data_IF_138587099140
#
_entry.id   IF_138587099140
#
_cell.length_a   1.000
_cell.length_b   1.000
_cell.length_c   1.000
_cell.angle_alpha   90.00
_cell.angle_beta   90.00
_cell.angle_gamma   90.00
#
_symmetry.space_group_name_H-M   'P 1'
#
loop_
_entity.id
_entity.type
_entity.pdbx_description
1 polymer ?
#
# COMPACT_ATOMS: atom_id res chain seq x y z
N UNK A 1 44.87 7.09 -29.79
CA UNK A 1 44.28 7.57 -28.54
C UNK A 1 43.07 8.42 -29.06
N UNK A 2 41.81 8.24 -28.97
CA UNK A 2 40.53 8.50 -28.81
C UNK A 2 40.49 10.00 -27.87
N UNK A 3 40.32 10.95 -28.54
CA UNK A 3 39.72 11.89 -27.70
C UNK A 3 38.20 12.27 -27.40
N UNK A 4 37.96 11.44 -26.48
CA UNK A 4 36.46 11.89 -25.81
C UNK A 4 35.90 13.60 -25.37
N UNK A 5 34.81 13.39 -26.48
CA UNK A 5 34.01 14.79 -26.29
C UNK A 5 33.00 14.77 -25.34
N UNK A 6 33.81 15.62 -24.18
CA UNK A 6 32.13 15.76 -23.04
C UNK A 6 31.14 16.52 -23.80
N UNK A 7 29.88 15.60 -24.25
CA UNK A 7 28.53 16.06 -24.76
C UNK A 7 28.13 16.57 -23.36
N UNK A 8 27.61 18.06 -23.94
CA UNK A 8 27.37 18.86 -22.65
C UNK A 8 25.70 18.12 -22.37
N UNK A 9 25.24 17.43 -21.25
CA UNK A 9 24.07 16.78 -21.28
C UNK A 9 23.41 17.89 -20.47
N UNK A 10 22.37 18.39 -21.58
CA UNK A 10 21.29 19.28 -21.65
C UNK A 10 20.58 18.89 -20.80
N UNK A 11 20.52 18.75 -19.39
CA UNK A 11 19.44 18.06 -18.89
C UNK A 11 18.04 19.12 -18.36
N UNK A 12 17.06 18.99 -19.53
CA UNK A 12 15.78 19.93 -19.14
C UNK A 12 15.37 19.38 -17.88
N UNK A 13 16.20 19.76 -16.67
CA UNK A 13 15.09 19.49 -15.76
C UNK A 13 14.31 19.95 -15.32
N UNK A 14 12.95 19.69 -15.64
CA UNK A 14 11.73 19.41 -15.75
C UNK A 14 11.35 19.72 -14.49
N UNK A 15 10.52 20.82 -13.56
CA UNK A 15 10.45 21.38 -12.45
C UNK A 15 9.14 19.81 -11.91
N UNK A 16 10.08 19.14 -10.75
CA UNK A 16 9.11 18.00 -10.36
C UNK A 16 7.99 18.40 -9.31
N UNK A 17 8.05 19.89 -8.82
CA UNK A 17 6.83 20.22 -8.20
C UNK A 17 6.03 20.82 -9.32
N UNK A 18 6.10 21.48 -10.38
CA UNK A 18 5.64 21.94 -11.50
C UNK A 18 4.97 20.79 -11.97
N UNK A 19 5.03 19.08 -12.45
CA UNK A 19 4.38 18.07 -12.95
C UNK A 19 3.95 17.72 -11.95
N UNK A 20 3.94 17.57 -10.29
CA UNK A 20 3.36 16.90 -9.40
C UNK A 20 1.85 17.79 -9.27
N UNK A 21 2.15 19.25 -9.37
CA UNK A 21 1.05 19.97 -9.22
C UNK A 21 0.30 19.83 -10.37
N UNK A 22 0.32 19.57 -11.36
CA UNK A 22 -0.25 18.84 -12.88
C UNK A 22 -0.72 17.66 -12.55
N UNK A 23 -0.20 16.60 -12.27
CA UNK A 23 -0.57 15.61 -12.14
C UNK A 23 -2.17 15.53 -10.86
N UNK A 24 -1.61 16.28 -10.00
CA UNK A 24 -2.43 16.91 -8.63
C UNK A 24 -4.22 17.08 -9.12
N UNK A 25 -3.84 18.13 -9.98
CA UNK A 25 -5.24 18.32 -10.82
C UNK A 25 -5.41 17.49 -11.73
N UNK A 26 -4.89 16.89 -12.52
CA UNK A 26 -5.79 16.11 -13.63
C UNK A 26 -6.01 14.99 -12.63
N UNK A 27 -5.86 14.84 -11.57
CA UNK A 27 -6.35 13.40 -10.61
C UNK A 27 -7.35 13.63 -9.92
N UNK A 28 -7.58 14.98 -9.65
CA UNK A 28 -8.58 15.27 -8.67
C UNK A 28 -10.09 16.31 -9.41
N UNK A 29 -9.66 16.12 -10.78
CA UNK A 29 -10.58 16.85 -12.06
C UNK A 29 -11.54 15.88 -12.69
N UNK A 30 -11.34 14.58 -11.90
CA UNK A 30 -11.73 13.72 -12.38
C UNK A 30 -12.85 12.84 -11.90
N UNK A 31 -14.55 11.98 -12.48
CA UNK A 31 -15.43 11.87 -11.84
C UNK A 31 -14.84 10.23 -11.49
N UNK A 32 -15.66 10.14 -10.16
CA UNK A 32 -15.08 8.74 -9.66
C UNK A 32 -15.21 7.31 -10.50
N UNK A 33 -14.77 6.60 -10.69
CA UNK A 33 -14.20 5.36 -11.30
C UNK A 33 -14.69 3.86 -10.52
N UNK A 34 -15.08 4.19 -9.40
CA UNK A 34 -15.32 3.18 -8.11
C UNK A 34 -17.10 2.93 -9.02
N UNK A 35 -17.37 1.34 -8.90
CA UNK A 35 -19.08 0.80 -9.01
C UNK A 35 -19.75 1.62 -8.28
N UNK A 36 -19.42 2.33 -7.03
CA UNK A 36 -20.21 3.04 -6.24
C UNK A 36 -20.46 4.69 -6.81
N UNK A 37 -19.69 5.16 -7.23
CA UNK A 37 -19.84 6.31 -8.41
C UNK A 37 -19.46 7.18 -7.60
N UNK A 38 -19.09 7.00 -5.92
CA UNK A 38 -18.47 8.05 -4.85
C UNK A 38 -17.40 7.67 -3.62
N UNK A 39 -16.90 8.36 -3.12
CA UNK A 39 -16.04 8.18 -2.04
C UNK A 39 -16.77 7.59 -0.90
N UNK A 40 -16.22 6.46 -0.10
CA UNK A 40 -16.98 6.15 0.96
C UNK A 40 -17.12 6.85 2.24
N UNK A 41 -18.37 7.22 2.84
CA UNK A 41 -18.19 7.83 4.29
C UNK A 41 -17.43 7.68 5.00
N UNK A 42 -17.20 6.93 5.48
CA UNK A 42 -16.31 6.54 6.60
C UNK A 42 -14.76 6.80 5.86
N UNK A 43 -14.26 7.09 4.71
CA UNK A 43 -13.32 7.71 4.98
C UNK A 43 -12.77 9.42 3.81
N UNK A 44 -14.09 9.78 3.78
CA UNK A 44 -13.69 10.76 3.17
C UNK A 44 -13.21 12.00 3.39
N UNK A 45 -13.34 12.18 4.93
CA UNK A 45 -12.36 13.20 5.81
C UNK A 45 -11.14 12.98 5.72
N UNK A 46 -10.38 11.34 5.29
CA UNK A 46 -9.07 11.42 5.37
C UNK A 46 -8.73 11.67 4.14
N UNK A 47 -9.67 11.37 3.08
CA UNK A 47 -9.36 11.73 1.48
C UNK A 47 -8.94 13.28 1.37
N UNK A 48 -10.36 14.02 1.91
CA UNK A 48 -9.92 15.12 1.84
C UNK A 48 -8.74 16.02 2.68
N UNK A 49 -8.43 15.82 4.06
CA UNK A 49 -7.14 16.29 4.43
C UNK A 49 -5.92 15.61 3.87
N UNK A 50 -5.24 14.51 2.86
CA UNK A 50 -4.74 14.59 2.21
C UNK A 50 -4.92 15.36 1.11
N UNK A 51 -6.08 15.97 0.27
CA UNK A 51 -6.07 16.41 -1.10
C UNK A 51 -5.88 17.83 -0.62
N UNK A 52 -5.82 18.37 0.73
CA UNK A 52 -6.14 19.81 0.93
C UNK A 52 -4.17 20.20 0.99
N UNK A 53 -3.50 18.92 1.21
CA UNK A 53 -1.73 19.36 1.63
C UNK A 53 -0.94 19.27 -0.03
N UNK A 54 -0.28 20.66 -0.31
CA UNK A 54 0.67 20.76 -0.79
C UNK A 54 1.38 19.00 -1.82
N UNK A 55 1.51 17.94 -0.44
CA UNK A 55 2.60 17.05 -0.97
C UNK A 55 1.84 15.79 -1.24
N UNK A 56 1.11 15.84 -1.46
CA UNK A 56 -0.45 14.72 -1.47
C UNK A 56 -1.61 14.73 -2.18
N UNK A 57 -1.69 13.41 -3.19
CA UNK A 57 -3.24 13.45 -3.93
C UNK A 57 -3.48 11.67 -3.43
N UNK A 58 -5.07 11.73 -3.38
CA UNK A 58 -5.48 10.41 -3.37
C UNK A 58 -5.62 10.16 -4.74
N UNK A 59 -5.38 8.67 -5.05
CA UNK A 59 -5.62 7.93 -6.90
C UNK A 59 -6.93 6.91 -6.61
N UNK A 60 -6.69 6.51 -5.41
CA UNK A 60 -8.31 5.82 -5.16
C UNK A 60 -7.89 5.34 -3.68
N UNK A 61 -9.18 5.33 -3.24
CA UNK A 61 -9.75 4.86 -2.07
C UNK A 61 -10.95 3.88 -1.82
N UNK A 62 -10.94 2.84 -1.04
CA UNK A 62 -12.40 1.75 -0.66
C UNK A 62 -12.29 1.91 1.25
N UNK A 63 -13.45 2.11 1.82
CA UNK A 63 -13.49 2.33 3.07
C UNK A 63 -12.61 0.75 3.78
N UNK A 64 -13.98 -0.11 3.09
CA UNK A 64 -13.82 -1.42 3.43
C UNK A 64 -15.08 -2.42 2.90
N UNK A 65 -15.26 -3.56 2.50
CA UNK A 65 -16.39 -3.74 2.16
C UNK A 65 -16.61 -5.31 2.44
N UNK A 66 -17.40 -6.10 2.86
CA UNK A 66 -18.42 -7.89 2.67
C UNK A 66 -19.15 -7.78 0.98
N UNK A 67 -18.67 -8.64 0.63
CA UNK A 67 -18.91 -8.62 -1.03
C UNK A 67 -19.60 -10.42 -1.00
N UNK A 68 -19.76 -10.49 -2.06
CA UNK A 68 -20.44 -12.19 -2.53
C UNK A 68 -20.38 -11.98 -3.97
N UNK A 69 -19.53 -12.91 -4.59
CA UNK A 69 -18.75 -12.74 -5.68
C UNK A 69 -18.79 -14.41 -6.49
N UNK A 70 -19.64 -14.41 -7.37
CA UNK A 70 -20.27 -15.83 -8.39
C UNK A 70 -18.74 -16.05 -9.18
N UNK A 71 -17.95 -17.34 -8.59
CA UNK A 71 -17.54 -17.85 -9.56
C UNK A 71 -17.64 -18.42 -11.12
N UNK A 72 -17.34 -18.38 -12.10
CA UNK A 72 -17.41 -19.20 -13.23
C UNK A 72 -17.05 -20.99 -12.96
N UNK A 73 -18.06 -21.64 -13.20
CA UNK A 73 -18.16 -23.39 -12.85
C UNK A 73 -16.80 -23.75 -13.77
N UNK A 74 -16.54 -23.54 -14.47
CA UNK A 74 -15.03 -23.63 -15.21
C UNK A 74 -13.65 -23.19 -14.54
N UNK A 75 -13.45 -22.03 -13.97
CA UNK A 75 -12.69 -21.68 -13.91
C UNK A 75 -11.77 -21.12 -12.49
N UNK A 76 -10.82 -22.21 -12.71
CA UNK A 76 -9.54 -22.53 -11.09
C UNK A 76 -8.77 -21.08 -11.36
N UNK A 77 -9.04 -19.97 -12.37
CA UNK A 77 -8.15 -18.83 -12.50
C UNK A 77 -8.52 -17.90 -11.61
N UNK A 78 -8.02 -17.09 -11.37
CA UNK A 78 -7.93 -15.34 -10.74
C UNK A 78 -8.68 -14.71 -11.81
N UNK A 79 -10.02 -14.69 -11.86
CA UNK A 79 -10.59 -14.20 -13.17
C UNK A 79 -10.75 -12.19 -12.53
N UNK A 80 -10.16 -11.34 -12.94
CA UNK A 80 -10.03 -10.09 -12.65
C UNK A 80 -10.80 -9.07 -13.23
N UNK A 81 -11.60 -9.79 -14.26
CA UNK A 81 -12.57 -8.62 -14.93
C UNK A 81 -13.98 -10.09 -15.20
N UNK A 82 -14.95 -9.36 -15.46
CA UNK A 82 -16.29 -9.85 -15.47
C UNK A 82 -16.65 -11.12 -14.15
N UNK A 83 -16.14 -10.49 -12.95
CA UNK A 83 -16.75 -11.45 -11.74
C UNK A 83 -18.08 -10.83 -11.63
N UNK A 84 -18.72 -11.54 -11.56
CA UNK A 84 -20.57 -11.59 -10.74
C UNK A 84 -20.03 -11.17 -9.30
N UNK A 85 -20.87 -10.13 -9.22
CA UNK A 85 -21.33 -9.41 -7.97
C UNK A 85 -22.48 -10.04 -7.33
N UNK A 86 -22.61 -10.97 -6.58
CA UNK A 86 -24.12 -11.25 -6.06
C UNK A 86 -24.93 -10.27 -4.76
N UNK A 87 -23.81 -9.61 -4.49
CA UNK A 87 -23.64 -8.67 -3.26
C UNK A 87 -22.50 -8.06 -3.37
N UNK A 88 -22.43 -6.28 -2.43
CA UNK A 88 -21.47 -5.76 -2.08
C UNK A 88 -22.53 -4.61 -1.10
N UNK A 89 -21.64 -4.80 0.05
CA UNK A 89 -21.87 -3.47 0.95
C UNK A 89 -20.29 -3.16 1.96
N UNK A 90 -21.04 -1.82 2.15
CA UNK A 90 -19.55 -1.10 2.84
C UNK A 90 -19.64 -0.84 4.29
N UNK A 91 -20.63 -1.36 4.45
CA UNK A 91 -21.51 -1.39 5.65
C UNK A 91 -21.92 -2.61 6.34
N UNK A 92 -21.69 -2.86 7.79
CA UNK A 92 -21.95 -4.21 8.34
C UNK A 92 -23.26 -5.09 7.59
N UNK A 93 -22.93 -6.33 6.98
CA UNK A 93 -24.07 -7.50 6.46
C UNK A 93 -25.14 -7.68 7.17
N UNK A 94 -26.23 -8.14 6.83
CA UNK A 94 -27.63 -8.75 7.15
C UNK A 94 -27.28 -10.12 6.71
N UNK A 95 -28.04 -11.27 7.38
CA UNK A 95 -28.12 -12.62 7.02
C UNK A 95 -29.03 -12.68 5.49
N UNK A 96 -29.93 -11.70 6.04
CA UNK A 96 -31.11 -11.61 4.45
C UNK A 96 -30.33 -11.41 3.14
N UNK A 97 -30.08 -10.18 3.40
CA UNK A 97 -29.25 -10.06 1.67
C UNK A 97 -28.37 -11.07 1.42
N UNK A 98 -27.24 -11.74 2.12
CA UNK A 98 -26.76 -12.76 1.82
C UNK A 98 -27.29 -13.94 1.54
N UNK A 99 -28.36 -14.14 1.90
CA UNK A 99 -29.24 -15.81 1.99
C UNK A 99 -30.37 -15.16 0.02
N UNK A 100 -30.61 -14.10 -0.07
CA UNK A 100 -31.19 -13.96 -1.06
C UNK A 100 -29.95 -13.72 -2.03
N UNK A 101 -28.84 -13.11 -1.89
CA UNK A 101 -27.72 -13.19 -3.04
C UNK A 101 -27.50 -14.76 -3.41
N UNK A 102 -27.07 -15.50 -2.34
CA UNK A 102 -27.06 -17.08 -2.56
C UNK A 102 -28.12 -17.77 -3.30
N UNK A 103 -29.03 -17.08 -2.88
CA UNK A 103 -30.17 -17.88 -4.70
C UNK A 103 -30.08 -17.60 -5.85
N UNK A 104 -29.12 -16.68 -6.04
CA UNK A 104 -28.75 -16.16 -7.52
C UNK A 104 -27.67 -16.67 -7.94
N UNK A 105 -26.52 -17.69 -7.22
CA UNK A 105 -25.27 -18.14 -7.24
C UNK A 105 -25.86 -19.32 -8.27
N UNK A 106 -25.11 -19.59 -8.97
CA UNK A 106 -25.11 -20.44 -10.48
C UNK A 106 -23.53 -21.34 -10.05
N UNK A 107 -22.53 -20.60 -9.80
CA UNK A 107 -21.34 -21.24 -9.93
C UNK A 107 -20.62 -21.56 -8.29
N UNK A 108 -19.18 -20.87 -8.39
CA UNK A 108 -18.74 -21.19 -6.72
C UNK A 108 -18.62 -19.89 -6.06
N UNK A 109 -19.76 -19.83 -5.49
CA UNK A 109 -19.63 -18.38 -4.52
C UNK A 109 -18.84 -18.23 -3.64
N UNK A 110 -17.61 -17.06 -3.53
CA UNK A 110 -17.43 -17.22 -2.77
C UNK A 110 -17.59 -15.40 -1.54
N UNK A 111 -17.79 -16.09 -0.62
CA UNK A 111 -17.84 -14.72 0.53
C UNK A 111 -16.25 -13.98 0.87
N UNK A 112 -16.52 -12.95 0.82
CA UNK A 112 -15.28 -12.37 1.45
C UNK A 112 -15.45 -10.78 1.86
N UNK A 113 -14.61 -10.26 2.78
CA UNK A 113 -14.42 -9.32 3.63
C UNK A 113 -13.02 -8.88 2.88
N UNK A 114 -13.14 -7.29 1.88
CA UNK A 114 -11.63 -6.79 2.04
C UNK A 114 -11.73 -5.61 2.84
N UNK A 115 -10.83 -5.21 3.52
CA UNK A 115 -9.66 -4.06 4.17
C UNK A 115 -10.58 -2.74 3.11
N UNK A 116 -9.55 -1.58 4.56
CA UNK A 116 -9.09 -0.44 3.99
C UNK A 116 -8.35 -0.50 2.95
N UNK A 117 -8.47 0.22 1.84
CA UNK A 117 -7.29 -0.07 1.04
C UNK A 117 -7.37 1.69 0.65
N UNK A 118 -6.09 2.50 0.49
CA UNK A 118 -6.02 3.99 0.17
C UNK A 118 -4.82 3.99 -0.97
N UNK A 119 -4.70 4.89 -1.82
CA UNK A 119 -3.12 4.95 -2.74
C UNK A 119 -2.81 6.59 -2.77
N UNK A 120 -1.62 7.03 -2.10
CA UNK A 120 -1.66 8.16 -2.03
C UNK A 120 -0.46 8.68 -2.83
N UNK A 121 -0.44 9.40 -3.86
CA UNK A 121 0.60 9.62 -4.85
C UNK A 121 1.43 11.07 -3.50
N UNK A 122 2.51 10.90 -3.53
CA UNK A 122 3.39 11.89 -2.95
C UNK A 122 4.52 12.59 -3.81
N UNK A 123 4.56 13.83 -3.16
CA UNK A 123 5.55 14.65 -3.67
C UNK A 123 6.95 14.30 -3.54
N UNK A 124 7.52 14.01 -2.39
CA UNK A 124 9.00 13.72 -2.32
C UNK A 124 8.80 12.24 -1.52
N UNK A 125 10.40 12.34 -1.54
CA UNK A 125 10.13 10.28 -0.77
C UNK A 125 9.94 10.70 0.49
N UNK A 126 10.69 11.72 1.25
CA UNK A 126 10.31 12.45 2.95
C UNK A 126 8.59 12.24 3.01
N UNK A 127 7.88 12.45 2.18
CA UNK A 127 6.16 12.83 2.14
C UNK A 127 6.26 11.36 2.25
N UNK A 128 5.98 10.27 1.87
CA UNK A 128 5.78 8.83 1.95
C UNK A 128 6.44 8.15 2.79
N UNK A 129 7.77 8.67 3.01
CA UNK A 129 8.17 7.77 4.39
C UNK A 129 7.50 8.41 5.32
N UNK A 130 6.51 9.60 5.97
CA UNK A 130 6.01 9.85 7.06
C UNK A 130 5.00 9.27 7.21
N UNK A 131 4.23 9.03 6.00
CA UNK A 131 2.73 8.70 5.83
C UNK A 131 3.24 7.47 5.87
N UNK A 132 4.21 6.71 5.36
CA UNK A 132 3.89 5.05 5.24
C UNK A 132 4.56 4.47 7.48
N UNK A 133 5.38 5.51 7.42
CA UNK A 133 5.37 5.61 9.65
C UNK A 133 3.78 5.45 10.12
N UNK A 134 3.38 6.48 9.47
CA UNK A 134 2.07 6.63 10.50
C UNK A 134 0.89 5.75 9.98
N UNK A 135 0.93 4.72 9.04
CA UNK A 135 0.35 3.74 8.13
C UNK A 135 0.54 2.92 8.93
N UNK A 136 2.16 2.19 8.68
CA UNK A 136 2.25 1.03 9.88
C UNK A 136 2.09 1.19 11.05
N UNK A 137 2.50 2.24 11.96
CA UNK A 137 1.77 2.73 13.38
C UNK A 137 0.40 2.34 14.16
N UNK A 138 -0.54 3.02 12.82
CA UNK A 138 -1.84 2.75 12.55
C UNK A 138 -2.49 1.33 12.15
N UNK A 139 -1.02 0.36 12.12
CA UNK A 139 -2.16 -1.35 11.84
C UNK A 139 -2.00 -1.42 10.32
N UNK A 140 -1.08 -1.28 9.50
CA UNK A 140 -1.12 -1.25 8.06
C UNK A 140 -0.24 -1.67 7.44
N UNK A 141 0.36 -2.66 8.39
CA UNK A 141 1.54 -3.43 8.28
C UNK A 141 2.06 -3.45 7.07
N UNK A 142 1.21 -3.98 5.68
CA UNK A 142 1.59 -4.19 4.38
C UNK A 142 1.34 -3.28 3.50
N UNK A 143 1.28 -1.71 3.88
CA UNK A 143 1.69 -0.70 3.70
C UNK A 143 3.43 -0.93 2.56
N UNK A 144 3.17 -0.33 1.54
CA UNK A 144 4.19 0.19 0.05
C UNK A 144 4.45 1.36 -0.39
N UNK A 145 5.64 1.75 -0.43
CA UNK A 145 6.09 2.89 -1.26
C UNK A 145 6.67 2.06 -2.61
N UNK A 146 6.09 2.56 -3.88
CA UNK A 146 6.82 2.28 -5.23
C UNK A 146 6.97 3.70 -5.82
N UNK A 147 8.27 3.28 -6.58
CA UNK A 147 8.91 4.92 -6.82
C UNK A 147 8.52 4.44 -8.68
N UNK A 148 7.92 4.51 -9.38
CA UNK A 148 7.81 4.64 -10.87
C UNK A 148 8.37 5.87 -11.58
N UNK A 149 8.13 5.64 -13.06
CA UNK A 149 8.90 5.98 -14.28
C UNK A 149 8.61 7.67 -14.23
N UNK A 150 9.06 8.33 -14.15
CA UNK A 150 9.53 9.86 -14.15
C UNK A 150 9.33 10.59 -12.64
N UNK A 151 9.75 9.47 -11.70
CA UNK A 151 9.84 9.80 -10.30
C UNK A 151 8.34 9.88 -9.70
N UNK A 152 7.45 9.38 -10.53
CA UNK A 152 5.92 8.93 -9.50
C UNK A 152 6.33 8.11 -8.36
N UNK A 153 6.08 8.92 -6.71
CA UNK A 153 6.18 8.01 -6.10
C UNK A 153 4.57 7.91 -5.42
N UNK A 154 4.23 6.46 -5.57
CA UNK A 154 3.30 6.04 -4.84
C UNK A 154 2.97 5.59 -4.00
N UNK A 155 2.65 5.89 -2.55
CA UNK A 155 1.87 4.84 -1.20
C UNK A 155 0.77 4.20 -1.55
N UNK A 156 1.19 2.61 -1.04
CA UNK A 156 -0.40 1.97 -1.12
C UNK A 156 -0.61 1.35 0.66
N UNK A 157 -1.64 2.42 1.14
CA UNK A 157 -1.77 1.54 2.41
C UNK A 157 -2.35 0.50 2.25
N UNK A 158 -2.38 -0.45 3.17
CA UNK A 158 -2.88 -1.70 2.89
C UNK A 158 -2.82 -3.10 4.55
N UNK A 159 -4.00 -3.55 4.71
CA UNK A 159 -3.79 -4.24 6.08
C UNK A 159 -3.46 -5.78 5.52
N UNK A 160 -3.12 -6.84 6.60
CA UNK A 160 -3.55 -8.15 6.29
C UNK A 160 -4.84 -8.64 6.34
N UNK A 161 -5.64 -7.69 6.86
CA UNK A 161 -6.78 -8.01 7.47
C UNK A 161 -7.65 -8.37 6.77
N UNK A 162 -8.50 -9.63 6.50
CA UNK A 162 -9.24 -9.98 5.04
C UNK A 162 -10.39 -11.45 5.93
N UNK A 163 -10.57 -11.68 4.88
CA UNK A 163 -11.52 -12.81 4.94
C UNK A 163 -12.37 -13.28 3.63
N UNK A 164 -12.30 -14.97 3.43
CA UNK A 164 -12.40 -15.35 2.09
C UNK A 164 -12.46 -16.96 2.19
N UNK A 165 -13.93 -17.22 1.73
CA UNK A 165 -14.81 -18.88 2.16
C UNK A 165 -15.30 -18.80 1.00
N UNK A 166 -15.33 -20.24 0.06
CA UNK A 166 -16.00 -20.32 -0.34
C UNK A 166 -17.88 -20.94 0.07
N UNK A 167 -18.24 -20.47 -0.10
CA UNK A 167 -19.56 -20.65 0.07
C UNK A 167 -20.67 -21.83 -0.48
N UNK A 168 -20.32 -22.03 -2.12
CA UNK A 168 -21.15 -23.00 -2.78
C UNK A 168 -20.45 -22.90 -3.88
N UNK A 169 -20.40 -24.74 -4.39
CA UNK A 169 -19.37 -25.03 -5.55
C UNK A 169 -20.84 -25.58 -6.40
N UNK A 170 -20.13 -24.99 -7.91
CA UNK A 170 -21.10 -25.81 -9.38
C UNK A 170 -22.93 -25.29 -9.07
N UNK A 171 -22.98 -24.23 -8.44
CA UNK A 171 -24.46 -23.39 -7.91
C UNK A 171 -24.72 -24.05 -6.26
N UNK A 172 -24.56 -25.45 -6.03
CA UNK A 172 -24.47 -26.17 -4.75
C UNK A 172 -24.24 -25.45 -3.76
N UNK A 173 -24.88 -24.72 -2.98
CA UNK A 173 -24.83 -24.50 -1.66
C UNK A 173 -24.17 -25.69 -0.59
N UNK A 174 -22.38 -25.21 0.10
CA UNK A 174 -21.48 -26.24 0.94
C UNK A 174 -21.57 -26.17 2.13
N UNK A 175 -22.80 -25.13 2.63
CA UNK A 175 -22.32 -24.96 3.82
C UNK A 175 -23.86 -25.02 4.45
N UNK A 176 -23.74 -24.52 5.91
CA UNK A 176 -25.14 -24.47 7.01
C UNK A 176 -25.38 -23.23 6.89
N UNK A 177 -26.64 -22.78 7.09
CA UNK A 177 -27.01 -21.68 7.61
C UNK A 177 -26.64 -21.19 8.76
N UNK A 178 -26.72 -21.68 9.71
CA UNK A 178 -25.70 -21.75 10.65
C UNK A 178 -23.91 -21.11 10.93
N UNK A 179 -23.54 -21.82 9.85
CA UNK A 179 -22.42 -21.40 9.42
C UNK A 179 -21.81 -20.15 8.52
N UNK A 180 -23.17 -19.77 7.81
CA UNK A 180 -23.42 -18.96 7.23
C UNK A 180 -23.52 -17.18 8.29
N UNK A 181 -24.34 -17.29 9.39
CA UNK A 181 -24.64 -16.28 10.38
C UNK A 181 -23.07 -16.32 11.56
N UNK A 182 -22.47 -17.72 11.34
CA UNK A 182 -21.06 -17.93 12.10
C UNK A 182 -19.93 -16.52 10.86
N UNK A 183 -20.37 -16.82 10.06
CA UNK A 183 -19.09 -16.30 8.61
C UNK A 183 -19.80 -14.58 8.94
N UNK A 184 -20.89 -14.16 9.03
CA UNK A 184 -21.32 -13.01 9.02
C UNK A 184 -20.73 -12.03 10.50
N UNK A 185 -20.95 -12.95 11.63
CA UNK A 185 -20.44 -12.32 12.69
C UNK A 185 -19.23 -11.73 12.57
N UNK A 186 -18.12 -12.75 12.36
CA UNK A 186 -16.54 -12.71 11.83
C UNK A 186 -16.51 -11.77 11.25
N UNK A 187 -17.11 -11.44 9.99
CA UNK A 187 -17.14 -10.26 8.89
C UNK A 187 -18.01 -9.15 9.66
N UNK A 188 -18.90 -8.78 9.89
CA UNK A 188 -19.01 -7.47 10.64
C UNK A 188 -17.79 -6.72 12.35
N UNK A 189 -17.61 -8.31 12.59
CA UNK A 189 -16.06 -8.17 13.52
C UNK A 189 -15.17 -7.39 12.71
N UNK A 190 -14.99 -7.89 11.77
CA UNK A 190 -13.52 -7.48 10.91
C UNK A 190 -14.00 -6.15 10.50
N UNK A 191 -14.78 -5.57 9.75
CA UNK A 191 -15.55 -4.01 9.35
C UNK A 191 -15.18 -3.29 10.37
N UNK A 192 -15.68 -3.82 11.72
CA UNK A 192 -15.85 -3.00 12.85
C UNK A 192 -14.35 -2.50 13.47
N UNK A 193 -13.59 -3.44 13.47
CA UNK A 193 -12.09 -3.38 13.36
C UNK A 193 -11.17 -2.77 12.29
N UNK A 194 -11.51 -2.90 11.08
CA UNK A 194 -11.14 -1.96 10.39
C UNK A 194 -11.49 -0.69 10.28
N UNK A 195 -12.78 0.35 10.77
CA UNK A 195 -13.26 1.28 10.85
C UNK A 195 -12.24 2.01 12.08
N UNK A 196 -12.11 1.34 12.96
CA UNK A 196 -10.98 1.51 14.12
C UNK A 196 -9.61 2.01 13.69
N UNK A 197 -9.28 1.50 13.18
CA UNK A 197 -7.82 1.46 12.22
C UNK A 197 -7.94 2.66 11.09
N UNK A 198 -9.22 2.48 10.76
CA UNK A 198 -9.27 3.94 9.64
C UNK A 198 -9.26 5.40 10.59
N UNK A 199 -10.35 5.03 11.68
CA UNK A 199 -9.87 6.29 12.75
C UNK A 199 -8.58 6.81 13.39
N UNK A 200 -7.80 5.82 13.93
CA UNK A 200 -6.70 5.72 14.57
C UNK A 200 -5.59 6.16 13.02
N UNK A 201 -5.69 5.86 11.94
CA UNK A 201 -4.84 6.22 10.70
C UNK A 201 -4.80 7.81 10.33
N UNK A 202 -6.02 8.19 10.86
CA UNK A 202 -6.25 9.47 10.78
C UNK A 202 -6.44 10.23 11.58
N UNK A 203 -6.12 10.10 13.30
CA UNK A 203 -5.90 10.69 14.03
C UNK A 203 -3.90 10.81 14.23
N UNK A 204 -3.51 9.69 13.76
CA UNK A 204 -2.03 9.74 13.61
C UNK A 204 -1.26 10.40 13.07
N UNK A 205 -2.35 11.04 11.32
CA UNK A 205 -1.69 11.88 10.38
C UNK A 205 -1.83 13.05 10.87
N UNK A 206 -2.97 13.70 11.45
CA UNK A 206 -3.25 15.06 11.23
C UNK A 206 -2.16 15.28 12.34
N UNK A 207 -1.83 14.46 13.60
CA UNK A 207 -0.46 14.92 14.64
C UNK A 207 0.71 14.74 13.83
N UNK A 208 0.98 14.02 12.89
CA UNK A 208 2.21 14.17 11.63
C UNK A 208 2.22 15.28 11.45
N UNK A 209 1.13 16.13 10.69
CA UNK A 209 0.97 17.12 9.10
C UNK A 209 1.29 18.28 10.47
N UNK A 210 1.05 18.44 11.40
CA UNK A 210 0.98 19.57 12.77
C UNK A 210 2.32 19.70 13.54
N UNK A 211 3.04 18.07 13.30
CA UNK A 211 4.46 18.09 13.50
C UNK A 211 5.18 18.89 12.56
N UNK A 212 4.85 18.59 11.34
CA UNK A 212 5.90 19.06 9.88
C UNK A 212 5.88 20.98 10.21
N UNK A 213 4.24 21.55 10.36
CA UNK A 213 4.21 22.89 10.19
C UNK A 213 4.95 23.48 11.50
N UNK A 214 4.83 22.89 12.47
CA UNK A 214 5.19 23.51 13.99
C UNK A 214 7.09 23.96 13.86
N UNK A 215 7.58 22.28 13.51
CA UNK A 215 9.12 22.31 12.95
C UNK A 215 9.84 23.24 11.89
N UNK A 216 8.83 23.65 11.10
CA UNK A 216 9.30 24.37 9.61
C UNK A 216 9.54 25.71 10.30
N UNK A 217 8.60 26.53 11.17
CA UNK A 217 8.15 27.83 11.88
C UNK A 217 9.66 27.56 12.46
N UNK A 218 10.19 26.95 13.66
CA UNK A 218 11.47 26.97 14.39
C UNK A 218 12.45 26.91 13.01
N UNK A 219 12.66 26.14 12.22
CA UNK A 219 13.67 26.58 11.30
C UNK A 219 13.52 27.84 10.71
N UNK A 220 12.85 28.46 10.46
CA UNK A 220 12.82 29.71 10.16
C UNK A 220 13.82 31.21 11.57
N UNK A 221 13.59 30.78 12.63
CA UNK A 221 13.80 31.71 13.68
C UNK A 221 15.35 30.98 13.79
N UNK A 222 15.97 30.16 13.40
CA UNK A 222 17.10 29.20 13.56
C UNK A 222 18.24 29.96 12.75
N UNK A 223 17.85 30.40 11.54
CA UNK A 223 19.02 31.12 10.50
C UNK A 223 19.69 31.95 11.21
N UNK A 224 19.83 32.62 12.24
CA UNK A 224 20.33 33.93 12.49
C UNK A 224 21.28 33.72 14.21
N UNK A 225 22.49 32.57 14.02
CA UNK A 225 23.40 32.79 14.73
C UNK A 225 24.28 31.97 14.31
N UNK A 226 25.66 32.20 14.19
CA UNK A 226 26.98 31.45 13.59
C UNK A 226 27.73 30.44 14.57
N UNK A 227 28.14 29.43 14.36
CA UNK A 227 28.86 28.53 14.59
C UNK A 227 29.31 28.10 16.77
N UNK A 228 29.61 27.08 16.76
CA UNK A 228 30.22 26.55 17.64
C UNK A 228 30.10 24.66 17.45
N UNK A 229 31.05 24.51 16.78
CA UNK A 229 31.22 22.71 16.76
C UNK A 229 32.40 22.17 17.88
N UNK A 230 32.01 21.27 18.79
CA UNK A 230 32.68 20.20 19.48
C UNK A 230 33.11 19.28 18.79
N UNK A 231 34.35 19.39 18.58
CA UNK A 231 35.87 18.79 18.59
C UNK A 231 35.64 17.45 19.56
N UNK A 232 35.32 16.22 18.80
CA UNK A 232 35.68 14.88 19.72
C UNK A 232 37.27 14.68 19.71
N UNK A 233 38.09 14.84 20.83
CA UNK A 233 39.41 14.36 20.71
C UNK A 233 39.33 12.99 20.59
N UNK A 234 40.07 12.33 20.10
CA UNK A 234 40.81 10.78 19.97
C UNK A 234 41.78 11.17 21.00
N UNK A 235 42.38 9.99 21.83
CA UNK A 235 43.68 9.63 22.14
C UNK A 235 43.93 7.97 22.04
N UNK A 236 45.02 7.76 22.02
CA UNK A 236 45.11 6.09 21.50
C UNK A 236 45.90 5.59 22.89
N UNK A 237 45.74 4.32 23.61
CA UNK A 237 47.03 3.52 24.10
C UNK A 237 46.62 2.18 23.96
N UNK A 238 47.80 1.23 23.85
CA UNK A 238 47.79 0.08 23.77
C UNK A 238 48.90 -0.72 24.92
N UNK A 239 48.93 -2.32 24.20
CA UNK A 239 50.12 -3.12 25.63
C UNK A 239 48.80 -3.78 26.31
N UNK A 240 49.34 -5.48 25.98
CA UNK A 240 50.06 -6.57 25.64
C UNK A 240 49.20 -7.97 25.96
N UNK A 241 49.66 -8.71 25.16
CA UNK A 241 49.50 -10.33 25.34
C UNK A 241 48.15 -11.03 24.76
N UNK A 242 49.26 -12.16 23.32
CA UNK A 242 49.61 -13.61 23.63
C UNK A 242 48.76 -14.21 23.58
N UNK A 243 48.32 -15.40 23.04
CA UNK A 243 49.06 -16.25 22.27
C UNK A 243 48.77 -17.91 21.83
N UNK A 244 48.30 -18.46 20.55
CA UNK A 244 48.61 -18.11 19.55
C UNK A 244 47.56 -19.41 18.29
N UNK A 245 47.78 -19.49 17.07
CA UNK A 245 46.39 -20.00 15.98
C UNK A 245 46.53 -21.72 15.89
N UNK A 246 45.14 -22.03 15.78
CA UNK A 246 45.14 -22.92 14.64
C UNK A 246 44.06 -22.38 13.52
N UNK A 247 44.37 -22.64 11.96
CA UNK A 247 44.58 -23.44 11.18
C UNK A 247 43.10 -24.16 10.99
N UNK A 248 42.34 -24.28 9.58
CA UNK A 248 42.80 -23.76 8.45
C UNK A 248 41.68 -24.56 7.48
N UNK A 249 41.05 -23.57 6.82
CA UNK A 249 40.86 -23.97 5.34
C UNK A 249 40.07 -22.73 4.14
N UNK A 250 40.00 -22.88 3.08
CA UNK A 250 39.58 -22.06 2.01
C UNK A 250 39.35 -22.54 0.98
N UNK A 251 38.42 -22.36 0.28
CA UNK A 251 38.39 -21.96 -1.00
C UNK A 251 37.02 -20.94 -1.43
N UNK A 252 37.07 -20.12 -2.84
CA UNK A 252 36.34 -19.37 -3.17
C UNK A 252 34.89 -19.46 -3.67
N UNK A 253 33.81 -18.70 -3.34
CA UNK A 253 33.01 -18.36 -4.31
C UNK A 253 33.39 -17.20 -5.34
N UNK A 254 32.85 -17.49 -6.55
CA UNK A 254 32.88 -17.10 -7.55
C UNK A 254 31.88 -15.87 -8.04
N UNK A 255 32.29 -14.44 -8.29
CA UNK A 255 31.87 -13.18 -9.18
C UNK A 255 30.89 -14.02 -10.18
N UNK A 256 29.63 -14.08 -10.67
CA UNK A 256 29.17 -14.17 -12.08
C UNK A 256 27.84 -13.41 -11.87
N UNK A 257 28.13 -12.12 -12.78
CA UNK A 257 26.99 -11.20 -12.93
C UNK A 257 26.38 -11.14 -14.34
N UNK A 258 25.03 -11.57 -13.98
CA UNK A 258 24.16 -12.10 -15.04
C UNK A 258 23.09 -11.70 -15.11
N UNK A 259 22.64 -10.96 -15.48
CA UNK A 259 20.63 -9.84 -15.75
C UNK A 259 20.18 -11.52 -16.94
N UNK A 260 19.06 -11.65 -16.41
CA UNK A 260 18.15 -11.38 -18.04
C UNK A 260 16.71 -10.89 -17.87
N UNK A 261 16.44 -9.54 -18.28
CA UNK A 261 15.38 -9.26 -18.80
C UNK A 261 14.59 -9.62 -19.43
N UNK A 262 12.92 -10.09 -19.32
CA UNK A 262 12.01 -10.03 -20.53
C UNK A 262 11.87 -11.29 -21.06
N UNK A 263 10.71 -12.20 -20.53
CA UNK A 263 9.40 -12.79 -21.31
C UNK A 263 9.94 -13.73 -22.51
N UNK A 264 10.29 -14.95 -22.55
CA UNK A 264 9.68 -15.75 -23.63
C UNK A 264 9.13 -17.24 -22.41
N UNK A 265 7.55 -17.25 -23.01
CA UNK A 265 6.91 -18.61 -22.05
C UNK A 265 7.18 -19.98 -23.14
N UNK A 266 7.38 -21.38 -22.36
CA UNK A 266 7.62 -22.36 -22.14
C UNK A 266 7.81 -22.57 -20.84
N UNK A 267 6.90 -23.42 -20.75
CA UNK A 267 6.94 -24.71 -19.51
C UNK A 267 6.41 -25.79 -20.34
N UNK A 268 6.65 -27.35 -19.77
CA UNK A 268 5.74 -28.45 -20.34
C UNK A 268 4.37 -28.68 -19.57
N UNK A 269 3.95 -29.55 -20.03
CA UNK A 269 2.76 -30.57 -19.13
C UNK A 269 3.40 -31.42 -18.30
N UNK A 270 2.75 -32.04 -17.80
CA UNK A 270 2.81 -33.41 -17.18
C UNK A 270 3.92 -33.66 -15.84
N UNK A 271 3.79 -33.12 -14.70
CA UNK A 271 3.27 -34.34 -14.21
C UNK A 271 2.21 -33.42 -12.91
#
# INVERSE_FOLDING_TARGET
>A
MPKWRAGTLNSSRMDRSAEFKRWKAQCLSKADLSRKGSVDEDVIELVQLLNAREQFFTTSSCAGRILLLDGDINGLGVQKQNCCWLLVTHIPCIKDDVMVALKKANGDAVFKFEPFVLHVQCRQLQDAQMLHSVAIDSGFRNSGITVGKRGKIMLAVRSTHGLEVPLSHKGKLMVTEEYIEFLLNIANQKMEENKKRIERFYNCLQLALERETTNSHTKIKEKNNPFCTPKKKRNPEKLRGKCIPEENDKEPEIDDDNDPGINVAIFPKDY
#
